data_IF_006140710106
#
_entry.id   IF_006140710106
#
_cell.length_a   1.000
_cell.length_b   1.000
_cell.length_c   1.000
_cell.angle_alpha   90.00
_cell.angle_beta   90.00
_cell.angle_gamma   90.00
#
_symmetry.space_group_name_H-M   'P 1'
#
loop_
_entity.id
_entity.type
_entity.pdbx_description
1 polymer ?
#
# COMPACT_ATOMS: atom_id res chain seq x y z
N UNK A 1 1.99 -4.85 -6.51
CA UNK A 1 0.85 -4.26 -5.90
C UNK A 1 1.49 -5.08 -4.53
N UNK A 2 1.52 -5.78 -3.22
CA UNK A 2 1.82 -5.52 -1.95
C UNK A 2 3.09 -5.11 -1.59
N UNK A 3 3.60 -4.96 -1.97
CA UNK A 3 4.72 -3.94 -1.97
C UNK A 3 4.87 -2.73 -2.08
N UNK A 4 4.00 -1.70 -3.11
CA UNK A 4 3.62 -0.68 -2.96
C UNK A 4 2.18 -0.08 -2.17
N UNK A 5 1.52 -1.20 -1.93
CA UNK A 5 0.16 -1.24 -1.14
C UNK A 5 0.98 -1.25 0.38
N UNK A 6 2.00 -1.68 0.95
CA UNK A 6 2.53 -1.35 2.11
C UNK A 6 3.83 -0.70 2.51
N UNK A 7 4.47 0.01 1.08
CA UNK A 7 5.19 0.97 1.98
C UNK A 7 4.54 2.40 1.51
N UNK A 8 3.22 2.46 0.38
CA UNK A 8 2.58 3.97 1.08
C UNK A 8 1.57 3.62 2.59
N UNK A 9 1.53 2.51 2.71
CA UNK A 9 0.48 2.73 4.06
C UNK A 9 -1.04 2.68 3.04
N UNK A 10 -0.99 2.59 2.17
CA UNK A 10 -2.58 2.77 1.50
C UNK A 10 -3.83 2.22 2.32
N UNK A 11 -4.88 2.24 1.78
CA UNK A 11 -6.04 1.94 2.18
C UNK A 11 -6.40 1.14 1.17
N UNK A 12 -7.07 0.00 1.25
CA UNK A 12 -7.37 -0.51 -0.34
C UNK A 12 -8.55 -0.21 -1.50
N UNK A 13 -8.81 0.79 -0.89
CA UNK A 13 -9.92 1.88 -2.05
C UNK A 13 -8.82 2.67 -2.65
N UNK A 14 -7.43 3.49 -1.94
CA UNK A 14 -6.89 4.27 -2.34
C UNK A 14 -5.82 3.53 -3.26
N UNK A 15 -5.57 2.29 -3.28
CA UNK A 15 -4.48 1.06 -3.72
C UNK A 15 -5.07 1.25 -5.38
N UNK A 16 -6.42 0.97 -5.49
CA UNK A 16 -7.21 0.47 -6.84
C UNK A 16 -7.35 1.64 -7.29
N UNK A 17 -7.57 2.61 -6.89
CA UNK A 17 -8.09 3.88 -7.37
C UNK A 17 -6.59 4.59 -8.28
N UNK A 18 -5.44 4.21 -7.66
CA UNK A 18 -3.92 4.68 -7.93
C UNK A 18 -4.35 5.03 -9.85
N UNK A 19 -3.64 6.33 -10.40
CA UNK A 19 -3.07 6.27 -11.84
C UNK A 19 -1.94 6.26 -11.68
N UNK A 20 -1.57 6.02 -13.48
CA UNK A 20 0.04 5.72 -13.91
C UNK A 20 0.26 7.39 -13.81
N UNK A 21 -0.23 8.11 -13.97
CA UNK A 21 -0.34 9.77 -13.43
C UNK A 21 -0.14 10.66 -12.43
N UNK A 22 -0.27 9.41 -11.48
CA UNK A 22 0.00 9.69 -9.81
C UNK A 22 1.25 9.11 -9.53
N UNK A 23 1.81 8.69 -10.66
CA UNK A 23 3.36 8.31 -10.20
C UNK A 23 4.35 9.52 -10.97
N UNK A 24 5.33 9.68 -9.82
CA UNK A 24 6.34 10.70 -10.88
C UNK A 24 7.83 9.72 -9.88
N UNK A 25 8.64 9.35 -11.43
CA UNK A 25 9.95 8.77 -10.80
C UNK A 25 10.88 9.88 -10.78
N UNK A 26 11.77 9.57 -9.64
CA UNK A 26 12.90 10.38 -9.12
C UNK A 26 13.69 9.98 -9.97
N UNK A 27 15.56 10.95 -9.42
CA UNK A 27 16.26 10.63 -10.30
C UNK A 27 17.28 9.82 -9.16
N UNK A 28 16.39 9.49 -8.28
CA UNK A 28 17.32 8.55 -6.70
C UNK A 28 16.72 7.06 -7.04
N UNK A 29 15.80 6.73 -8.06
CA UNK A 29 15.55 5.58 -8.50
C UNK A 29 14.09 5.41 -8.00
N UNK A 30 13.15 6.44 -7.05
CA UNK A 30 12.48 6.06 -5.85
C UNK A 30 11.02 6.58 -6.90
N UNK A 31 9.39 6.07 -6.35
CA UNK A 31 8.78 7.13 -6.90
C UNK A 31 8.04 8.09 -5.75
N UNK A 32 7.90 8.85 -6.36
CA UNK A 32 6.58 9.77 -5.42
C UNK A 32 5.36 9.69 -5.85
N UNK A 33 4.53 9.11 -5.09
CA UNK A 33 2.98 8.75 -5.38
C UNK A 33 2.24 10.17 -4.73
N UNK A 34 1.09 10.19 -5.68
CA UNK A 34 0.17 11.21 -4.83
C UNK A 34 -0.82 10.65 -4.86
N UNK A 35 -1.44 10.67 -3.08
CA UNK A 35 -2.73 9.88 -3.20
C UNK A 35 -4.18 10.76 -3.33
N UNK A 36 -4.63 11.07 -4.28
CA UNK A 36 -5.12 11.87 -4.14
C UNK A 36 -6.87 12.00 -3.65
N UNK A 37 -7.01 11.20 -2.82
CA UNK A 37 -8.51 11.47 -2.53
C UNK A 37 -8.27 10.27 -1.23
N UNK A 38 -8.54 10.59 0.29
CA UNK A 38 -8.71 9.54 1.16
C UNK A 38 -10.29 9.54 1.77
N UNK A 39 -10.69 8.31 2.56
CA UNK A 39 -12.21 8.60 3.48
C UNK A 39 -11.98 9.89 4.66
N UNK A 40 -10.34 10.17 4.75
CA UNK A 40 -10.50 11.01 5.66
C UNK A 40 -9.99 12.47 5.51
N UNK A 41 -10.03 12.61 4.44
CA UNK A 41 -9.92 13.63 3.14
C UNK A 41 -11.25 14.68 2.33
N UNK A 42 -12.25 14.92 3.24
CA UNK A 42 -13.23 15.54 2.73
C UNK A 42 -12.98 16.92 1.10
N UNK A 43 -11.74 17.54 1.59
CA UNK A 43 -11.37 18.29 0.49
C UNK A 43 -10.59 18.15 -0.71
N UNK A 44 -10.30 16.75 -0.36
CA UNK A 44 -9.47 15.67 -1.58
C UNK A 44 -7.72 16.38 -1.40
N UNK A 45 -7.51 16.84 -0.56
CA UNK A 45 -6.05 17.85 -0.59
C UNK A 45 -4.61 16.77 -0.85
N UNK A 46 -5.01 15.00 -0.74
CA UNK A 46 -4.09 13.93 -1.31
C UNK A 46 -3.24 14.31 0.04
N UNK A 47 -2.71 13.09 -0.48
CA UNK A 47 -0.67 12.85 0.47
C UNK A 47 0.16 12.52 -0.58
N UNK A 48 1.43 12.91 -0.39
CA UNK A 48 2.47 12.29 -1.14
C UNK A 48 2.76 11.14 -0.27
N UNK A 49 3.06 9.76 -1.15
CA UNK A 49 3.78 9.09 -0.21
C UNK A 49 5.34 8.80 -1.38
N UNK A 50 6.50 7.76 -0.62
CA UNK A 50 7.27 7.79 -1.47
C UNK A 50 7.65 5.98 -1.07
N UNK A 51 8.04 5.39 -2.49
CA UNK A 51 8.75 3.88 -2.31
C UNK A 51 10.31 3.69 -2.17
N UNK A 52 10.91 2.53 -1.70
CA UNK A 52 11.84 1.78 -2.12
C UNK A 52 12.74 1.91 -3.65
N UNK A 53 13.50 1.81 -4.16
CA UNK A 53 13.80 1.94 -5.35
C UNK A 53 13.51 0.25 -5.56
N UNK A 54 13.31 -0.64 -5.19
CA UNK A 54 12.99 -2.01 -4.93
C UNK A 54 11.20 -1.94 -5.49
N UNK A 55 10.61 -1.47 -4.95
CA UNK A 55 9.28 -1.66 -5.15
C UNK A 55 8.56 -0.68 -6.31
N UNK A 56 10.31 0.60 -7.25
CA UNK A 56 9.32 1.63 -7.86
C UNK A 56 10.47 0.47 -9.38
N UNK A 57 11.27 -0.57 -9.07
CA UNK A 57 11.62 -1.43 -10.00
C UNK A 57 10.43 -2.69 -10.52
N UNK A 58 9.68 -3.03 -9.37
CA UNK A 58 8.79 -4.08 -9.32
C UNK A 58 7.54 -3.31 -10.12
N UNK A 59 7.38 -1.98 -9.66
CA UNK A 59 5.98 -1.19 -10.52
C UNK A 59 6.31 -0.63 -12.10
N UNK A 60 7.70 -0.88 -12.31
CA UNK A 60 8.13 -0.35 -13.74
C UNK A 60 7.64 -2.10 -14.14
N UNK A 61 8.07 -2.77 -14.33
CA UNK A 61 8.09 -3.65 -14.61
C UNK A 61 6.78 -4.40 -14.61
N UNK A 62 6.02 -4.36 -13.57
CA UNK A 62 4.51 -4.56 -13.87
C UNK A 62 3.82 -3.23 -15.50
N UNK A 63 4.08 -2.25 -15.38
CA UNK A 63 3.51 -1.41 -15.93
C UNK A 63 3.87 -1.31 -17.29
N UNK A 64 5.15 -1.72 -17.41
CA UNK A 64 5.53 -2.44 -18.75
C UNK A 64 5.04 -3.50 -19.64
N UNK A 65 4.70 -4.50 -18.37
CA UNK A 65 4.03 -5.87 -18.91
C UNK A 65 2.94 -5.71 -19.20
N UNK A 66 2.08 -4.74 -18.29
CA UNK A 66 0.82 -4.28 -18.54
C UNK A 66 0.15 -3.05 -19.38
N UNK A 67 1.02 -2.95 -20.31
CA UNK A 67 1.32 -1.61 -21.15
C UNK A 67 0.30 -0.35 -20.82
N UNK A 68 0.60 0.67 -22.24
CA UNK A 68 0.79 2.20 -21.27
C UNK A 68 -0.76 2.74 -21.59
N UNK A 69 -1.66 1.86 -22.65
CA UNK A 69 -2.95 2.38 -22.49
C UNK A 69 -4.28 2.16 -21.18
N UNK A 70 -3.89 1.50 -20.45
CA UNK A 70 -4.46 1.36 -19.03
C UNK A 70 -4.32 2.68 -18.21
N UNK A 71 -5.22 3.76 -17.56
CA UNK A 71 -4.63 4.80 -17.20
C UNK A 71 -4.58 3.89 -15.29
N UNK A 72 -5.17 2.97 -14.59
CA UNK A 72 -5.15 2.56 -13.34
C UNK A 72 -3.99 1.68 -13.57
N UNK A 73 -3.10 2.04 -12.47
CA UNK A 73 -1.82 0.92 -11.64
C UNK A 73 -1.90 -0.42 -11.91
N UNK A 74 -2.99 -0.74 -11.05
CA UNK A 74 -3.76 -1.90 -10.89
C UNK A 74 -5.01 -1.94 -11.34
N UNK A 75 -4.64 -2.74 -12.74
CA UNK A 75 -5.82 -3.56 -13.58
C UNK A 75 -5.87 -5.39 -13.43
N UNK A 76 -7.68 -5.56 -13.67
CA UNK A 76 -7.56 -6.87 -13.36
C UNK A 76 -7.14 -7.66 -14.90
N UNK A 77 -6.45 -8.90 -14.75
CA UNK A 77 -6.22 -9.80 -15.72
C UNK A 77 -7.42 -10.99 -15.95
N UNK A 78 -7.63 -11.10 -17.24
CA UNK A 78 -8.16 -12.28 -17.56
C UNK A 78 -7.56 -12.89 -18.90
N UNK A 79 -7.64 -14.18 -18.70
CA UNK A 79 -6.75 -15.13 -19.74
C UNK A 79 -5.19 -14.47 -19.96
N UNK A 80 -4.92 -13.98 -19.10
CA UNK A 80 -3.60 -13.46 -19.29
C UNK A 80 -3.13 -12.57 -19.95
N UNK A 81 -4.75 -11.78 -19.97
CA UNK A 81 -4.66 -9.99 -20.72
C UNK A 81 -5.02 -9.01 -19.31
N UNK A 82 -4.32 -7.92 -19.37
CA UNK A 82 -4.51 -6.74 -18.95
C UNK A 82 -6.02 -6.00 -19.13
N UNK A 83 -7.06 -6.17 -18.48
CA UNK A 83 -8.21 -5.64 -18.73
C UNK A 83 -8.69 -3.98 -18.41
N UNK A 84 -8.53 -3.41 -19.32
CA UNK A 84 -8.68 -1.78 -19.16
C UNK A 84 -10.02 -0.99 -17.86
N UNK A 85 -9.72 -1.63 -16.87
CA UNK A 85 -10.84 -1.22 -15.82
C UNK A 85 -10.06 -0.93 -14.44
N UNK A 86 -10.57 -0.37 -13.81
CA UNK A 86 -10.31 -0.07 -11.84
C UNK A 86 -10.27 -2.09 -11.34
N UNK A 87 -9.16 -1.83 -10.51
CA UNK A 87 -9.53 -3.35 -9.76
C UNK A 87 -10.90 -2.75 -8.73
N UNK A 88 -11.40 -4.12 -8.38
CA UNK A 88 -12.52 -4.08 -6.93
C UNK A 88 -11.47 -4.02 -5.25
N UNK A 89 -12.02 -3.45 -4.87
CA UNK A 89 -11.31 -3.43 -3.41
C UNK A 89 -11.22 -4.44 -2.58
N UNK A 90 -11.75 -5.81 -2.91
CA UNK A 90 -11.90 -7.04 -2.49
C UNK A 90 -10.80 -7.44 -3.25
N UNK A 91 -10.58 -7.58 -4.26
CA UNK A 91 -9.54 -8.19 -5.01
C UNK A 91 -8.16 -7.72 -3.70
N UNK A 92 -8.10 -6.48 -3.51
CA UNK A 92 -6.60 -6.51 -2.42
C UNK A 92 -6.70 -7.59 -1.43
N UNK A 93 -7.86 -7.81 -0.71
CA UNK A 93 -8.13 -8.70 0.35
C UNK A 93 -7.68 -10.17 0.26
N UNK A 94 -8.41 -10.53 -1.45
CA UNK A 94 -7.73 -11.88 -1.75
C UNK A 94 -6.44 -12.13 -2.33
N UNK A 95 -5.79 -11.06 -2.41
CA UNK A 95 -4.44 -10.54 -3.32
C UNK A 95 -3.41 -11.06 -2.16
N UNK A 96 -3.50 -10.12 -0.60
CA UNK A 96 -3.08 -10.81 0.49
C UNK A 96 -3.27 -12.28 1.21
N UNK A 97 -4.38 -12.20 1.29
CA UNK A 97 -5.01 -14.37 1.67
C UNK A 97 -4.04 -14.82 0.14
N UNK A 98 -4.40 -14.78 -0.79
CA UNK A 98 -3.80 -15.81 -1.34
C UNK A 98 -1.66 -16.01 -1.56
N UNK A 99 -1.37 -14.55 -1.35
CA UNK A 99 0.15 -14.55 -1.11
C UNK A 99 0.01 -14.90 0.33
N UNK A 100 -0.09 -15.21 1.16
CA UNK A 100 -0.01 -15.37 2.81
C UNK A 100 -0.40 -17.19 2.40
N UNK A 101 -1.12 -17.44 1.89
CA UNK A 101 -1.46 -18.73 1.31
C UNK A 101 -0.20 -19.82 0.48
N UNK A 102 0.64 -18.79 -0.31
CA UNK A 102 2.01 -19.47 -1.21
C UNK A 102 3.13 -19.21 -0.09
N UNK A 103 3.09 -18.63 0.74
CA UNK A 103 4.54 -18.44 1.69
C UNK A 103 3.87 -19.79 2.99
N UNK A 104 3.07 -20.09 2.61
CA UNK A 104 2.61 -21.77 3.94
C UNK A 104 1.91 -21.10 5.06
N UNK A 105 1.78 -19.92 5.43
CA UNK A 105 1.27 -19.71 6.33
C UNK A 105 -0.02 -20.41 6.90
N UNK A 106 -0.43 -20.63 8.11
CA UNK A 106 -1.72 -21.60 8.78
C UNK A 106 -2.49 -20.67 8.48
N UNK A 107 -4.26 -21.67 8.20
CA UNK A 107 -5.28 -21.24 7.41
C UNK A 107 -5.42 -20.32 8.34
N UNK A 108 -5.92 -20.21 9.96
CA UNK A 108 -6.15 -19.34 10.85
C UNK A 108 -5.51 -18.17 10.96
N UNK A 109 -4.10 -18.15 10.43
CA UNK A 109 -3.81 -16.80 10.11
C UNK A 109 -4.00 -16.33 8.87
N UNK A 110 -4.40 -17.05 7.87
CA UNK A 110 -4.38 -16.73 6.22
C UNK A 110 -5.56 -15.72 6.70
N UNK A 111 -6.60 -16.87 7.45
CA UNK A 111 -7.81 -15.86 7.47
C UNK A 111 -8.01 -14.90 8.25
N UNK A 112 -7.49 -14.34 9.20
CA UNK A 112 -7.01 -13.16 10.09
C UNK A 112 -6.58 -11.77 8.92
N UNK A 113 -5.84 -12.29 7.99
CA UNK A 113 -5.42 -11.15 6.64
C UNK A 113 -6.74 -10.19 6.45
N UNK A 114 -6.83 -8.78 6.28
CA UNK A 114 -7.77 -8.10 5.74
C UNK A 114 -7.26 -7.06 4.91
N UNK A 115 -7.75 -6.63 3.95
CA UNK A 115 -7.46 -5.13 3.18
C UNK A 115 -7.01 -4.16 3.73
N UNK A 116 -6.77 -4.54 5.22
CA UNK A 116 -5.95 -3.14 5.59
C UNK A 116 -4.98 -3.87 6.65
N UNK A 117 -4.07 -5.21 6.47
CA UNK A 117 -3.50 -5.75 7.04
C UNK A 117 -2.12 -5.25 6.57
N UNK A 118 -1.68 -4.82 5.16
CA UNK A 118 -0.58 -4.22 5.05
C UNK A 118 -0.10 -2.80 5.53
N UNK A 119 -1.45 -2.02 5.33
CA UNK A 119 -1.27 -0.73 6.14
C UNK A 119 -1.03 -0.53 7.82
N UNK A 120 -1.45 -1.88 8.27
CA UNK A 120 -1.12 -2.17 9.69
C UNK A 120 0.14 -2.70 10.51
N UNK A 121 0.52 -3.64 9.23
CA UNK A 121 1.68 -3.99 9.56
C UNK A 121 2.96 -2.80 8.97
N UNK A 122 2.77 -2.10 8.15
CA UNK A 122 3.59 -1.09 7.81
C UNK A 122 4.03 0.38 9.23
N UNK A 123 2.79 0.37 9.77
CA UNK A 123 2.96 1.09 10.55
C UNK A 123 3.58 0.90 11.98
N UNK A 124 3.18 -0.24 12.07
CA UNK A 124 4.14 -1.14 13.45
C UNK A 124 5.40 -1.67 13.20
N UNK A 125 6.15 -1.61 11.83
CA UNK A 125 7.49 -1.93 11.39
C UNK A 125 8.06 -0.57 11.42
N UNK A 126 7.25 0.49 10.75
CA UNK A 126 7.95 1.99 11.23
C UNK A 126 8.07 2.29 12.86
N UNK A 127 7.25 1.80 13.39
CA UNK A 127 7.11 2.00 14.81
C UNK A 127 8.44 1.22 15.35
N UNK A 128 8.60 0.33 15.00
CA UNK A 128 10.20 -0.79 15.75
C UNK A 128 11.36 -0.29 14.98
N UNK A 129 11.03 0.14 13.91
CA UNK A 129 12.41 1.01 13.35
C UNK A 129 12.82 2.35 13.30
N UNK A 130 11.98 2.65 15.00
CA UNK A 130 12.25 3.91 15.74
C UNK A 130 12.10 5.14 15.26
N UNK A 131 10.82 4.96 13.80
CA UNK A 131 10.05 6.68 13.27
C UNK A 131 9.02 6.82 14.04
N UNK A 132 9.51 8.44 14.37
CA UNK A 132 8.08 9.13 15.33
C UNK A 132 6.82 9.26 14.47
N UNK A 133 5.92 9.03 15.92
CA UNK A 133 4.40 8.94 15.45
C UNK A 133 4.45 9.75 14.43
N UNK A 134 5.01 11.41 14.35
CA UNK A 134 4.46 12.40 13.50
C UNK A 134 5.15 11.93 11.76
N UNK A 135 6.05 11.28 11.51
CA UNK A 135 6.26 10.53 10.30
C UNK A 135 5.54 9.59 10.13
N UNK A 136 5.29 8.56 11.05
CA UNK A 136 4.24 7.40 10.13
C UNK A 136 2.53 8.17 10.02
N UNK A 137 2.58 9.08 10.63
CA UNK A 137 0.95 9.89 10.59
C UNK A 137 1.17 10.54 9.23
N UNK A 138 2.45 11.11 8.71
CA UNK A 138 2.46 11.77 7.50
C UNK A 138 2.45 11.20 6.59
N UNK A 139 3.24 9.47 6.97
CA UNK A 139 3.45 8.80 6.05
C UNK A 139 2.59 7.68 5.69
N UNK A 140 1.34 7.52 6.75
CA UNK A 140 0.10 6.99 6.32
C UNK A 140 -1.55 7.85 5.80
N UNK A 141 -1.11 9.57 6.36
CA UNK A 141 -1.96 10.47 6.40
C UNK A 141 -3.35 10.02 7.50
N UNK A 142 -2.74 9.65 9.12
CA UNK A 142 -3.51 9.68 9.91
C UNK A 142 -4.06 11.18 10.27
N UNK A 143 -4.59 11.78 10.78
CA UNK A 143 -5.02 12.97 10.89
C UNK A 143 -5.12 13.17 12.74
N UNK A 144 -5.26 12.20 13.15
CA UNK A 144 -5.72 12.07 14.88
C UNK A 144 -4.63 10.96 15.36
N UNK A 145 -3.96 11.05 16.43
CA UNK A 145 -2.97 10.37 17.25
C UNK A 145 -3.56 9.25 17.62
N UNK A 146 -4.78 8.93 18.26
CA UNK A 146 -5.98 7.87 18.95
C UNK A 146 -5.91 6.91 17.41
N UNK A 147 -6.46 7.52 16.62
CA UNK A 147 -6.70 6.83 15.54
C UNK A 147 -5.51 5.83 15.14
N UNK A 148 -4.01 6.66 14.88
CA UNK A 148 -2.82 5.78 14.71
C UNK A 148 -2.30 5.08 15.50
N UNK A 149 -2.90 5.28 17.31
CA UNK A 149 -2.27 4.42 18.31
C UNK A 149 -3.29 3.11 18.30
N UNK A 150 -3.97 2.59 17.70
CA UNK A 150 -5.37 1.22 17.45
C UNK A 150 -4.62 0.53 16.27
N UNK A 151 -3.17 0.89 15.15
CA UNK A 151 -2.71 0.37 14.23
C UNK A 151 -1.25 -0.53 14.99
N UNK A 152 -1.14 0.96 16.07
CA UNK A 152 0.52 0.25 16.42
C UNK A 152 0.14 -0.84 18.26
N UNK A 153 -1.49 -0.78 18.15
CA UNK A 153 -1.69 -1.62 19.71
C UNK A 153 -0.56 -2.87 19.80
N UNK A 154 -0.16 -3.91 18.56
CA UNK A 154 0.72 -4.79 18.57
C UNK A 154 2.30 -4.90 18.55
N UNK A 155 2.62 -3.35 18.22
CA UNK A 155 3.79 -3.44 17.91
C UNK A 155 4.67 -3.89 18.77
N UNK A 156 5.58 -4.88 19.12
CA UNK A 156 6.83 -5.22 20.08
C UNK A 156 7.91 -4.62 19.52
N UNK A 157 8.02 -3.50 20.23
CA UNK A 157 9.77 -2.50 20.50
C UNK A 157 10.20 -2.52 21.86
N UNK A 158 11.23 -3.75 21.98
CA UNK A 158 12.04 -2.98 22.95
C UNK A 158 12.82 -1.85 23.15
N UNK A 159 12.51 -0.76 24.17
CA UNK A 159 13.06 0.44 24.15
C UNK A 159 14.27 0.37 25.17
N UNK A 160 14.58 -1.22 25.50
CA UNK A 160 15.65 -0.86 26.57
C UNK A 160 16.50 -2.13 25.49
N UNK A 161 16.65 -2.66 24.66
CA UNK A 161 17.38 -3.35 23.58
C UNK A 161 18.54 -2.54 23.79
#
# INVERSE_FOLDING_TARGET
MLALGYELLTRRSELVALRTDDLELRDDGTFRVLIRRSKSDPFGEGRLAFTSQRTAGLVLEWLEWRGHIIPWVFCPIYQGKPINRSLETTTVKRLVKNAAKRVGLDPADVDAFSGHSMRVGAAQDLLVNGFDTAAIMRAGGWKSVNVLARYLEQAEHNVWA
#
